data_IF_010986513377
#
_entry.id   IF_010986513377
#
_cell.length_a   1.000
_cell.length_b   1.000
_cell.length_c   1.000
_cell.angle_alpha   90.00
_cell.angle_beta   90.00
_cell.angle_gamma   90.00
#
_symmetry.space_group_name_H-M   'P 1'
#
loop_
_entity.id
_entity.type
_entity.pdbx_description
1 polymer ?
#
# COMPACT_ATOMS: atom_id res chain seq x y z
N UNK A 1 -62.25 -10.00 -57.78
CA UNK A 1 -61.60 -8.65 -56.45
C UNK A 1 -60.77 -9.40 -55.54
N UNK A 2 -59.64 -9.77 -55.78
CA UNK A 2 -59.00 -10.22 -54.77
C UNK A 2 -57.84 -9.47 -53.82
N UNK A 3 -58.00 -8.66 -52.73
CA UNK A 3 -57.24 -8.21 -52.19
C UNK A 3 -55.89 -8.56 -51.40
N UNK A 4 -54.89 -8.24 -51.69
CA UNK A 4 -53.76 -9.61 -51.60
C UNK A 4 -53.10 -8.07 -50.45
N UNK A 5 -53.41 -8.74 -49.09
CA UNK A 5 -52.85 -8.57 -47.93
C UNK A 5 -51.03 -8.48 -47.91
N UNK A 6 -50.08 -7.16 -48.10
CA UNK A 6 -49.24 -7.81 -47.74
C UNK A 6 -48.86 -7.63 -46.61
N UNK A 7 -48.27 -8.56 -45.75
CA UNK A 7 -48.00 -8.48 -44.71
C UNK A 7 -45.98 -8.18 -44.68
N UNK A 8 -46.08 -7.45 -44.25
CA UNK A 8 -44.73 -6.51 -43.94
C UNK A 8 -43.89 -6.75 -42.90
N UNK A 9 -43.04 -7.88 -42.84
CA UNK A 9 -42.21 -8.37 -41.55
C UNK A 9 -41.47 -7.43 -41.05
N UNK A 10 -41.97 -6.68 -40.02
CA UNK A 10 -41.03 -5.58 -39.47
C UNK A 10 -39.66 -6.25 -38.53
N UNK A 11 -38.33 -5.97 -39.47
CA UNK A 11 -37.11 -6.36 -39.18
C UNK A 11 -37.02 -6.34 -37.77
N UNK A 12 -36.32 -7.46 -36.97
CA UNK A 12 -36.09 -6.85 -35.33
C UNK A 12 -34.72 -5.80 -35.41
N UNK A 13 -35.01 -4.26 -34.98
CA UNK A 13 -33.94 -3.83 -34.99
C UNK A 13 -33.00 -4.21 -34.22
N UNK A 14 -31.62 -4.41 -34.62
CA UNK A 14 -30.59 -4.47 -33.65
C UNK A 14 -29.79 -3.37 -32.98
N UNK A 15 -30.30 -3.66 -31.31
CA UNK A 15 -29.34 -2.45 -30.78
C UNK A 15 -28.15 -2.74 -31.12
N UNK A 16 -27.43 -0.90 -31.16
CA UNK A 16 -26.29 -1.15 -31.34
C UNK A 16 -25.60 -1.65 -29.96
N UNK A 17 -24.41 -2.54 -30.50
CA UNK A 17 -23.80 -3.41 -29.38
C UNK A 17 -22.94 -1.95 -28.51
N UNK A 18 -22.84 -1.75 -26.93
CA UNK A 18 -22.15 -0.58 -26.61
C UNK A 18 -20.85 -1.12 -27.22
N UNK A 19 -19.62 -0.40 -27.09
CA UNK A 19 -18.52 -1.32 -27.57
C UNK A 19 -17.82 -1.35 -26.67
N UNK A 20 -17.45 -2.97 -26.33
CA UNK A 20 -17.18 -3.97 -25.55
C UNK A 20 -15.86 -2.80 -25.48
N UNK A 21 -15.90 -2.74 -23.74
CA UNK A 21 -14.90 -2.46 -22.89
C UNK A 21 -13.66 -2.86 -23.78
N UNK A 22 -12.57 -2.15 -24.00
CA UNK A 22 -11.26 -1.78 -24.17
C UNK A 22 -11.08 -2.03 -23.00
N UNK A 23 -10.38 -2.43 -22.23
CA UNK A 23 -9.65 -2.51 -21.30
C UNK A 23 -8.12 -1.54 -22.00
N UNK A 24 -8.60 -0.61 -21.21
CA UNK A 24 -7.19 0.49 -21.32
C UNK A 24 -6.02 -0.07 -21.01
N UNK A 25 -4.85 -0.29 -21.40
CA UNK A 25 -3.60 -0.91 -20.98
C UNK A 25 -3.79 -0.17 -19.28
N UNK A 26 -2.90 -0.38 -17.99
CA UNK A 26 -2.79 -0.43 -16.91
C UNK A 26 -2.03 1.26 -17.09
N UNK A 27 -2.24 2.40 -16.74
CA UNK A 27 -1.93 3.61 -16.99
C UNK A 27 -0.41 3.54 -15.70
N UNK A 28 0.58 2.75 -16.45
CA UNK A 28 1.58 2.93 -15.19
C UNK A 28 1.94 3.99 -14.58
N UNK A 29 1.48 4.80 -13.11
CA UNK A 29 1.68 5.77 -12.51
C UNK A 29 0.32 5.86 -12.16
N UNK A 30 -0.75 5.17 -12.22
CA UNK A 30 -2.34 5.33 -11.66
C UNK A 30 -2.51 5.04 -9.92
N UNK A 31 -2.08 6.04 -9.23
CA UNK A 31 -2.45 5.71 -7.85
C UNK A 31 -4.10 5.06 -7.62
N UNK A 32 -3.99 3.77 -6.81
CA UNK A 32 -5.47 3.55 -6.86
C UNK A 32 -6.16 4.31 -5.92
N UNK A 33 -7.46 4.24 -6.42
CA UNK A 33 -8.69 4.97 -5.87
C UNK A 33 -8.57 4.82 -3.98
N UNK A 34 -8.73 6.01 -3.42
CA UNK A 34 -8.29 6.44 -2.25
C UNK A 34 -8.99 5.21 -0.79
N UNK A 35 -10.06 4.73 -1.19
CA UNK A 35 -10.17 3.52 -0.65
C UNK A 35 -10.31 1.76 -0.98
N UNK A 36 -9.33 1.71 -1.97
CA UNK A 36 -8.23 0.07 -2.14
C UNK A 36 -6.72 0.40 -1.88
N UNK A 37 -6.85 -0.95 -1.65
CA UNK A 37 -5.05 -0.71 -1.19
C UNK A 37 -4.12 -0.79 -2.60
N UNK A 38 -3.47 -0.14 -2.15
CA UNK A 38 -2.62 -0.70 -3.19
C UNK A 38 -1.84 -1.92 -3.70
N UNK A 39 -2.06 -2.29 -5.31
CA UNK A 39 -1.77 -3.51 -5.39
C UNK A 39 -0.47 -4.36 -4.84
N UNK A 40 -0.92 -5.75 -4.15
CA UNK A 40 0.24 -6.09 -3.81
C UNK A 40 1.29 -6.66 -4.53
N UNK A 41 2.76 -6.76 -5.26
CA UNK A 41 3.73 -6.62 -5.71
C UNK A 41 4.24 -8.29 -4.94
N UNK A 42 4.92 -9.77 -6.05
CA UNK A 42 5.40 -10.54 -5.08
C UNK A 42 6.00 -10.40 -4.18
N UNK A 43 5.87 -11.33 -3.34
CA UNK A 43 6.92 -11.11 -2.36
C UNK A 43 7.95 -12.22 -1.92
N UNK A 44 9.32 -11.49 -1.79
CA UNK A 44 10.10 -12.65 -1.52
C UNK A 44 9.66 -13.81 -0.50
N UNK A 45 9.89 -14.80 -0.56
CA UNK A 45 9.50 -15.84 0.33
C UNK A 45 10.64 -15.98 1.42
N UNK A 46 11.88 -15.85 1.13
CA UNK A 46 12.99 -15.53 2.56
C UNK A 46 14.08 -14.64 2.26
N UNK A 47 14.47 -14.23 3.03
CA UNK A 47 15.40 -13.13 3.57
C UNK A 47 16.69 -13.08 2.99
N UNK A 48 16.65 -14.06 1.76
CA UNK A 48 18.30 -14.13 1.14
C UNK A 48 17.57 -13.73 -0.07
N UNK A 49 15.86 -13.45 -0.49
CA UNK A 49 15.83 -12.94 -1.78
C UNK A 49 15.60 -11.23 -1.78
N UNK A 50 15.83 -10.41 -0.29
CA UNK A 50 16.06 -9.55 -0.26
C UNK A 50 16.95 -8.81 -0.68
N UNK A 51 16.94 -8.41 -2.03
CA UNK A 51 18.26 -7.43 -2.72
C UNK A 51 18.03 -5.90 -2.10
N UNK A 52 19.46 -5.41 -1.89
CA UNK A 52 18.84 -4.32 -1.34
C UNK A 52 17.72 -2.95 -2.56
N UNK A 53 16.56 -2.73 -2.14
CA UNK A 53 16.03 -1.73 -3.26
C UNK A 53 15.41 -1.02 -2.59
N UNK A 54 15.53 0.43 -2.47
CA UNK A 54 15.26 1.60 -2.19
C UNK A 54 13.90 2.06 -2.79
N UNK A 55 13.91 1.76 -3.88
CA UNK A 55 12.77 2.37 -4.41
C UNK A 55 10.99 0.87 -4.12
N UNK A 56 11.55 -0.12 -3.82
CA UNK A 56 10.30 -1.06 -2.95
C UNK A 56 10.58 -0.69 -1.34
N UNK A 57 11.22 -0.44 -1.24
CA UNK A 57 11.15 -0.30 0.39
C UNK A 57 10.73 1.05 0.60
N UNK A 58 10.70 1.97 -0.42
CA UNK A 58 9.44 3.39 -0.53
C UNK A 58 8.44 2.93 -1.05
N UNK A 59 7.84 2.31 -2.14
CA UNK A 59 6.80 1.56 -1.95
C UNK A 59 6.15 0.71 -0.85
N UNK A 60 6.54 0.32 -0.27
CA UNK A 60 5.69 -0.29 0.79
C UNK A 60 5.91 0.26 2.05
N UNK A 61 6.50 1.47 2.50
CA UNK A 61 6.23 2.30 3.32
C UNK A 61 5.04 3.35 2.72
N UNK A 62 4.92 3.33 1.97
CA UNK A 62 3.82 4.13 0.96
C UNK A 62 2.09 3.10 1.32
N UNK A 63 2.25 1.98 0.86
CA UNK A 63 1.26 0.63 1.19
C UNK A 63 0.85 0.72 3.21
N UNK A 64 2.08 0.48 3.62
CA UNK A 64 2.14 1.07 5.11
C UNK A 64 1.26 2.34 5.73
N UNK A 65 1.39 3.31 5.02
CA UNK A 65 0.88 4.49 5.14
C UNK A 65 -0.66 4.69 4.72
N UNK A 66 -1.08 3.90 4.08
CA UNK A 66 -2.35 3.62 3.68
C UNK A 66 -2.87 3.00 4.67
N UNK A 67 -2.34 1.92 4.72
CA UNK A 67 -3.26 0.73 6.63
C UNK A 67 -3.02 1.62 7.52
N UNK A 68 -2.24 2.80 8.13
CA UNK A 68 -2.36 3.30 9.27
C UNK A 68 -3.23 4.17 8.60
N UNK A 69 -2.98 5.04 8.01
CA UNK A 69 -4.59 5.84 7.81
C UNK A 69 -6.39 5.23 8.18
N UNK A 70 -5.96 3.71 7.98
CA UNK A 70 -7.07 3.12 7.99
C UNK A 70 -6.94 2.93 9.47
N UNK A 71 -6.66 3.15 9.99
CA UNK A 71 -6.06 2.35 11.83
C UNK A 71 -5.79 0.95 11.52
N UNK A 72 -5.43 0.40 10.57
CA UNK A 72 -5.05 -1.55 10.42
C UNK A 72 -3.42 -1.51 10.46
N UNK A 73 -3.03 -0.95 11.87
CA UNK A 73 -2.07 -0.73 12.48
C UNK A 73 -1.04 -2.26 12.40
N UNK A 74 -1.79 -3.34 12.25
CA UNK A 74 -1.22 -4.65 12.10
C UNK A 74 -0.71 -4.73 10.63
N UNK A 75 -1.45 -4.91 9.27
CA UNK A 75 -1.28 -4.84 8.38
C UNK A 75 -0.11 -3.41 8.07
N UNK A 76 -0.24 -2.25 8.50
CA UNK A 76 0.79 -1.08 8.49
C UNK A 76 1.98 -1.71 8.73
N UNK A 77 2.66 -2.16 10.46
CA UNK A 77 3.43 -2.83 10.71
C UNK A 77 4.26 -3.61 10.13
N UNK A 78 3.16 -4.56 9.17
CA UNK A 78 3.60 -5.61 8.17
C UNK A 78 4.43 -5.33 6.85
N UNK A 79 4.07 -3.81 6.18
CA UNK A 79 4.61 -3.55 5.19
C UNK A 79 5.72 -2.61 5.54
N UNK A 80 5.85 -1.37 7.19
CA UNK A 80 7.01 -1.08 7.44
C UNK A 80 7.73 -2.22 7.44
N UNK A 81 7.46 -3.59 8.09
CA UNK A 81 8.51 -4.38 8.20
C UNK A 81 8.93 -4.70 6.80
N UNK A 82 8.37 -5.44 5.76
CA UNK A 82 9.17 -5.08 4.59
C UNK A 82 10.05 -4.08 4.16
N UNK A 83 9.36 -3.17 3.98
CA UNK A 83 10.23 -1.72 3.66
C UNK A 83 11.58 -2.06 4.70
N UNK A 84 11.63 -2.41 5.76
CA UNK A 84 13.16 -2.49 6.26
C UNK A 84 14.09 -3.16 5.92
N UNK A 85 13.01 -4.73 5.48
CA UNK A 85 13.71 -5.76 4.96
C UNK A 85 14.90 -5.55 3.48
N UNK A 86 13.60 -4.70 2.44
CA UNK A 86 14.14 -4.09 1.17
C UNK A 86 15.13 -2.77 1.24
N UNK A 87 15.14 -2.22 2.26
CA UNK A 87 16.42 -1.13 2.71
C UNK A 87 16.30 -0.98 4.39
N UNK A 88 17.25 -1.99 4.48
CA UNK A 88 17.29 -1.51 6.41
C UNK A 88 17.70 0.07 6.78
N UNK A 89 18.50 0.56 6.01
CA UNK A 89 18.64 2.35 6.30
C UNK A 89 17.60 2.97 5.54
N UNK A 90 16.42 2.66 5.46
CA UNK A 90 15.35 3.61 5.52
C UNK A 90 14.82 3.63 7.09
N UNK A 91 15.40 5.14 6.88
CA UNK A 91 14.84 5.61 8.48
C UNK A 91 13.11 5.67 8.94
N UNK A 92 12.44 6.46 7.29
CA UNK A 92 11.06 6.57 7.72
C UNK A 92 10.52 4.98 7.98
N UNK A 93 10.84 3.94 7.60
CA UNK A 93 10.31 2.72 7.24
C UNK A 93 10.57 2.19 9.35
N UNK A 94 11.41 2.68 9.41
CA UNK A 94 11.52 2.15 11.23
C UNK A 94 10.89 3.06 11.84
N UNK A 95 11.10 4.93 11.83
CA UNK A 95 10.06 5.17 12.39
C UNK A 95 8.63 5.36 12.54
N UNK A 96 8.10 5.08 11.12
CA UNK A 96 6.53 4.27 10.95
C UNK A 96 6.33 2.94 11.49
N UNK A 97 7.42 2.07 11.64
CA UNK A 97 7.54 1.24 12.21
C UNK A 97 6.47 1.05 13.91
N UNK A 98 7.69 1.36 14.23
CA UNK A 98 7.45 2.09 16.40
C UNK A 98 6.17 2.55 16.35
N UNK A 99 5.34 3.66 15.47
CA UNK A 99 4.33 4.15 15.68
C UNK A 99 3.26 3.21 15.76
N UNK A 100 3.69 2.59 14.53
CA UNK A 100 1.96 1.23 14.19
C UNK A 100 2.37 0.49 15.34
N UNK A 101 3.44 -0.15 15.86
CA UNK A 101 3.71 -0.83 17.06
C UNK A 101 3.28 -0.45 18.05
N UNK A 102 3.52 0.76 18.69
CA UNK A 102 3.06 1.70 19.42
C UNK A 102 1.60 1.40 19.54
N UNK A 103 0.67 2.05 18.42
CA UNK A 103 -0.50 1.45 18.44
C UNK A 103 -1.26 0.74 18.71
N UNK A 104 -0.67 -1.07 18.56
CA UNK A 104 -0.69 -2.08 18.81
C UNK A 104 -1.00 -2.35 20.15
N UNK A 105 0.44 -1.67 21.16
CA UNK A 105 0.63 -1.77 22.32
C UNK A 105 2.04 -2.78 22.51
N UNK A 106 2.45 -2.76 21.55
CA UNK A 106 4.07 -3.73 21.82
C UNK A 106 4.80 -2.93 21.87
N UNK A 107 4.96 -2.47 23.01
CA UNK A 107 6.07 -1.42 23.44
C UNK A 107 7.55 -1.84 23.08
N UNK A 108 7.88 -3.04 23.13
CA UNK A 108 9.35 -3.90 23.15
C UNK A 108 9.40 -4.06 21.80
N UNK A 109 8.38 -4.00 20.66
CA UNK A 109 8.30 -3.57 18.99
C UNK A 109 8.42 -2.23 18.92
N UNK A 110 8.28 -1.64 19.66
CA UNK A 110 8.17 -0.30 18.90
C UNK A 110 9.51 0.59 19.64
N UNK A 111 10.07 -0.06 20.96
CA UNK A 111 11.28 0.45 21.29
C UNK A 111 12.26 -0.07 20.58
N UNK A 112 12.00 -1.32 20.21
CA UNK A 112 13.89 -1.52 18.84
C UNK A 112 13.53 -0.80 17.48
N UNK A 113 12.40 -0.39 16.76
CA UNK A 113 11.98 0.46 15.32
C UNK A 113 12.67 1.57 15.96
N UNK A 114 12.13 2.30 16.86
CA UNK A 114 12.15 3.67 17.25
C UNK A 114 14.25 3.86 17.79
N UNK A 115 14.60 2.81 18.58
CA UNK A 115 16.00 2.77 18.63
C UNK A 115 17.08 2.54 17.23
N UNK A 116 16.50 1.63 16.15
CA UNK A 116 16.71 1.70 14.64
C UNK A 116 17.26 2.65 14.43
N UNK A 117 16.01 3.44 14.04
CA UNK A 117 15.47 5.01 13.64
C UNK A 117 17.00 5.71 14.07
N UNK A 118 16.75 6.28 15.23
CA UNK A 118 17.84 7.20 16.28
C UNK A 118 19.10 6.97 15.56
N UNK A 119 19.55 5.54 15.01
CA UNK A 119 20.91 5.38 15.07
C UNK A 119 21.39 5.78 13.50
N UNK A 120 19.68 5.33 12.69
CA UNK A 120 20.10 6.18 11.20
C UNK A 120 19.78 7.69 11.39
N UNK A 121 19.01 8.42 11.86
CA UNK A 121 18.42 9.82 11.64
C UNK A 121 19.12 10.37 12.88
N UNK A 122 19.66 10.43 14.30
CA UNK A 122 19.92 10.95 15.44
C UNK A 122 20.13 12.36 15.25
N UNK A 123 19.73 13.49 14.02
CA UNK A 123 19.70 14.80 13.57
C UNK A 123 18.12 14.78 13.76
N UNK A 124 17.72 14.30 12.92
CA UNK A 124 15.92 14.47 12.31
C UNK A 124 15.25 15.22 13.74
N UNK A 125 14.40 16.30 12.75
CA UNK A 125 13.16 16.59 13.05
C UNK A 125 12.53 15.71 14.44
N UNK A 126 12.31 14.85 14.25
CA UNK A 126 11.87 13.86 14.77
C UNK A 126 12.40 13.00 15.95
N UNK A 127 13.39 13.23 15.99
CA UNK A 127 14.35 12.31 17.26
C UNK A 127 14.01 12.80 18.32
N UNK A 128 13.80 14.07 18.79
CA UNK A 128 13.86 14.46 19.87
C UNK A 128 12.25 13.71 20.36
N UNK A 129 11.25 13.86 20.01
CA UNK A 129 9.64 13.03 19.62
C UNK A 129 9.69 11.94 20.19
N UNK A 130 11.19 11.07 19.27
CA UNK A 130 11.00 9.67 19.42
C UNK A 130 11.65 9.76 20.94
N UNK A 131 12.85 10.66 21.20
CA UNK A 131 13.63 9.71 22.86
C UNK A 131 12.44 9.80 23.79
N UNK A 132 11.44 11.16 23.47
CA UNK A 132 10.68 11.22 24.92
C UNK A 132 9.57 10.28 24.66
N UNK A 133 9.32 9.52 23.36
CA UNK A 133 8.57 8.29 23.69
C UNK A 133 8.79 7.29 24.25
N UNK A 134 10.11 6.86 24.04
CA UNK A 134 11.26 5.97 24.09
C UNK A 134 11.23 6.07 26.12
N UNK A 135 11.19 7.06 26.46
CA UNK A 135 11.80 7.53 28.18
C UNK A 135 9.92 6.96 28.57
N UNK A 136 8.61 7.33 27.63
CA UNK A 136 7.68 6.88 28.28
C UNK A 136 7.53 5.65 28.18
N UNK A 137 8.57 4.70 27.19
CA UNK A 137 8.21 3.29 27.40
C UNK A 137 8.77 2.56 28.54
N UNK A 138 9.62 3.10 29.81
CA UNK A 138 10.50 2.87 30.80
C UNK A 138 9.55 2.24 32.29
#
# INVERSE_FOLDING_TARGET
MWSALALAALAPAQQPQAPRDQELPPVEGAQPPPDQPPPEEDKPKNRQEYAFNPVQSGKEVTVGEFYFKKNDFKAAAGRFKEATKWNDGNADAWLMLGNAEEKMKDTKAAREAWEKYLQLAPGSKMAAEVRKKLEKLK
#
